data_IF_106445867766
#
_entry.id   IF_106445867766
#
_cell.length_a   1.000
_cell.length_b   1.000
_cell.length_c   1.000
_cell.angle_alpha   90.00
_cell.angle_beta   90.00
_cell.angle_gamma   90.00
#
_symmetry.space_group_name_H-M   'P 1'
#
loop_
_entity.id
_entity.type
_entity.pdbx_description
1 polymer ?
#
# COMPACT_ATOMS: atom_id res chain seq x y z
N UNK A 1 6.44 -9.04 -20.33
CA UNK A 1 5.07 -9.00 -19.83
C UNK A 1 5.05 -9.00 -18.86
N UNK A 2 5.63 -10.08 -18.08
CA UNK A 2 5.46 -10.44 -16.68
C UNK A 2 5.41 -9.57 -15.66
N UNK A 3 6.48 -8.78 -15.83
CA UNK A 3 6.61 -7.87 -14.90
C UNK A 3 5.84 -7.11 -14.61
N UNK A 4 4.83 -6.78 -15.73
CA UNK A 4 3.95 -5.86 -15.82
C UNK A 4 2.71 -5.92 -15.20
N UNK A 5 2.57 -7.74 -15.62
CA UNK A 5 0.92 -8.57 -14.79
C UNK A 5 1.11 -8.37 -13.82
N UNK A 6 2.58 -8.95 -13.09
CA UNK A 6 2.32 -8.82 -12.07
C UNK A 6 2.71 -7.40 -11.05
N UNK A 7 2.98 -6.58 -11.55
CA UNK A 7 3.17 -5.30 -11.17
C UNK A 7 1.65 -4.90 -10.98
N UNK A 8 0.88 -4.71 -11.92
CA UNK A 8 -0.45 -4.58 -11.80
C UNK A 8 -1.45 -5.53 -10.86
N UNK A 9 -1.43 -6.68 -10.19
CA UNK A 9 -1.53 -7.39 -9.22
C UNK A 9 -1.03 -6.75 -8.12
N UNK A 10 -0.21 -6.37 -7.84
CA UNK A 10 0.86 -5.98 -6.68
C UNK A 10 0.39 -5.00 -6.42
N UNK A 11 -0.35 -3.74 -7.10
CA UNK A 11 -0.70 -2.57 -6.85
C UNK A 11 -2.31 -2.70 -6.55
N UNK A 12 -2.84 -3.91 -6.81
CA UNK A 12 -4.47 -3.64 -6.46
C UNK A 12 -4.29 -4.26 -5.44
N UNK A 13 -3.47 -5.37 -4.89
CA UNK A 13 -3.54 -6.15 -3.65
C UNK A 13 -3.30 -4.74 -2.59
N UNK A 14 -2.18 -4.09 -3.07
CA UNK A 14 -1.89 -2.77 -2.06
C UNK A 14 -2.93 -1.70 -1.80
N UNK A 15 -3.69 -1.22 -2.69
CA UNK A 15 -4.89 -0.50 -3.06
C UNK A 15 -6.18 -1.53 -1.89
N UNK A 16 -6.26 -2.37 -2.07
CA UNK A 16 -7.22 -3.40 -0.89
C UNK A 16 -6.51 -3.31 0.07
N UNK A 17 -5.66 -3.45 0.53
CA UNK A 17 -4.34 -2.83 1.80
C UNK A 17 -4.78 -1.80 2.56
N UNK A 18 -4.71 -0.76 1.68
CA UNK A 18 -5.00 0.66 2.39
C UNK A 18 -6.28 0.66 2.39
N UNK A 19 -7.20 0.56 1.63
CA UNK A 19 -9.24 0.59 1.83
C UNK A 19 -9.41 0.15 3.21
N UNK A 20 -8.70 -1.39 3.33
CA UNK A 20 -9.04 -1.89 4.33
C UNK A 20 -8.10 -1.67 5.69
N UNK A 21 -7.24 -0.99 5.93
CA UNK A 21 -6.49 0.02 6.72
C UNK A 21 -7.42 1.36 6.69
N UNK A 22 -7.85 2.06 5.88
CA UNK A 22 -8.56 3.45 6.34
C UNK A 22 -9.80 3.02 7.05
N UNK A 23 -10.74 2.25 6.89
CA UNK A 23 -11.38 1.45 7.38
C UNK A 23 -11.40 1.05 8.73
N UNK A 24 -10.29 0.32 8.94
CA UNK A 24 -9.61 0.10 10.75
C UNK A 24 -9.40 1.16 11.20
N UNK A 25 -9.16 2.27 10.89
CA UNK A 25 -8.54 3.57 11.06
C UNK A 25 -10.27 4.77 11.16
N UNK A 26 -10.70 4.74 10.46
CA UNK A 26 -12.02 5.13 10.91
C UNK A 26 -12.90 4.46 12.09
N UNK A 27 -13.26 3.19 12.11
CA UNK A 27 -13.76 2.50 13.32
C UNK A 27 -12.92 2.71 14.48
N UNK A 28 -12.02 2.68 14.35
CA UNK A 28 -10.86 3.25 15.56
C UNK A 28 -11.36 4.56 16.05
N UNK A 29 -10.90 5.93 15.54
CA UNK A 29 -11.38 6.88 15.77
C UNK A 29 -12.83 7.69 16.06
N UNK A 30 -14.18 6.53 14.90
CA UNK A 30 -15.17 6.35 15.96
C UNK A 30 -15.27 6.41 17.07
N UNK A 31 -14.47 4.63 17.24
CA UNK A 31 -14.60 4.11 19.00
C UNK A 31 -14.17 5.18 19.96
N UNK A 32 -13.18 6.23 19.28
CA UNK A 32 -12.35 7.08 20.58
C UNK A 32 -11.47 6.37 21.30
N UNK A 33 -10.65 5.49 20.46
CA UNK A 33 -9.55 4.67 20.37
C UNK A 33 -8.22 5.39 19.77
N UNK A 34 -8.39 5.89 19.38
CA UNK A 34 -7.50 6.93 18.48
C UNK A 34 -7.99 8.36 18.35
N UNK A 35 -6.91 9.72 18.66
CA UNK A 35 -7.50 11.00 18.49
C UNK A 35 -7.52 11.44 17.11
N UNK A 36 -7.65 11.95 16.62
CA UNK A 36 -7.78 12.77 15.11
C UNK A 36 -6.74 12.89 14.53
N UNK A 37 -5.98 13.99 15.33
CA UNK A 37 -4.13 14.03 14.77
C UNK A 37 -3.74 12.57 14.46
N UNK A 38 -3.87 11.29 15.49
CA UNK A 38 -2.79 10.07 15.41
C UNK A 38 -3.91 9.68 13.38
N UNK A 39 -5.52 9.32 13.50
CA UNK A 39 -6.22 9.41 12.34
C UNK A 39 -5.76 9.61 10.94
N UNK A 40 -5.37 11.10 11.39
CA UNK A 40 -4.77 11.92 9.85
C UNK A 40 -3.24 11.16 9.98
N UNK A 41 -2.87 10.73 11.04
CA UNK A 41 -1.27 10.74 10.64
C UNK A 41 -0.85 8.97 10.37
N UNK A 42 -1.92 8.32 10.38
CA UNK A 42 -1.86 6.68 10.02
C UNK A 42 -2.12 6.42 8.79
N UNK A 43 -3.38 7.55 8.36
CA UNK A 43 -4.20 7.47 7.37
C UNK A 43 -3.29 8.02 6.31
N UNK A 44 -2.59 9.16 6.47
CA UNK A 44 -1.56 9.55 5.60
C UNK A 44 -0.22 8.83 5.46
N UNK A 45 0.79 8.31 6.14
CA UNK A 45 1.23 7.28 6.25
C UNK A 45 0.78 6.36 5.73
N UNK A 46 0.26 5.79 5.38
CA UNK A 46 -0.26 4.25 5.08
C UNK A 46 -0.59 4.76 3.72
N UNK A 47 -1.11 5.90 3.08
CA UNK A 47 -1.31 6.36 1.66
C UNK A 47 0.12 6.56 1.61
N UNK A 48 1.13 7.03 1.72
CA UNK A 48 2.44 7.55 1.34
C UNK A 48 3.41 6.38 1.36
N UNK A 49 3.18 5.24 2.10
CA UNK A 49 4.19 4.20 2.41
C UNK A 49 3.74 3.20 1.05
N UNK A 50 2.27 3.21 0.90
CA UNK A 50 1.41 2.22 -0.24
C UNK A 50 1.84 2.98 -1.98
N UNK A 51 1.96 4.11 -1.73
CA UNK A 51 2.72 4.73 -3.03
C UNK A 51 3.85 4.46 -3.37
N UNK A 52 4.95 4.35 -2.49
CA UNK A 52 6.50 4.37 -2.65
C UNK A 52 6.27 2.92 -2.46
N UNK A 53 5.63 2.25 -2.13
CA UNK A 53 5.93 0.31 -2.44
C UNK A 53 5.59 0.22 -3.42
N UNK A 54 4.23 0.48 -4.34
CA UNK A 54 3.81 0.20 -5.35
C UNK A 54 4.47 0.66 -6.70
N UNK A 55 5.39 1.78 -6.37
CA UNK A 55 5.97 2.75 -7.41
C UNK A 55 7.42 1.95 -7.45
N UNK A 56 8.29 1.16 -6.40
CA UNK A 56 9.10 1.19 -6.28
C UNK A 56 9.24 -0.59 -6.43
N UNK A 57 7.70 -1.78 -6.74
CA UNK A 57 8.05 -2.86 -6.88
C UNK A 57 8.19 -3.36 -8.17
N UNK A 58 7.92 -2.09 -9.53
CA UNK A 58 8.27 -2.16 -10.60
C UNK A 58 9.34 -2.91 -11.02
N UNK A 59 10.46 -2.18 -10.61
CA UNK A 59 12.33 -2.23 -10.47
C UNK A 59 12.87 -3.06 -9.98
N UNK A 60 12.26 -3.39 -8.70
CA UNK A 60 12.50 -4.84 -8.11
C UNK A 60 12.04 -6.44 -8.80
N UNK A 61 10.93 -6.30 -9.21
CA UNK A 61 10.60 -7.16 -9.87
C UNK A 61 11.13 -7.36 -11.30
N UNK A 62 12.03 -6.11 -11.99
CA UNK A 62 12.72 -6.05 -13.16
C UNK A 62 14.16 -6.54 -13.15
N UNK A 63 14.45 -6.50 -12.10
CA UNK A 63 15.91 -7.00 -11.26
C UNK A 63 16.27 -8.17 -11.05
N UNK A 64 15.02 -8.71 -10.32
CA UNK A 64 14.59 -10.66 -10.20
C UNK A 64 14.54 -11.26 -11.52
N UNK A 65 13.67 -10.88 -12.41
CA UNK A 65 13.33 -11.13 -13.81
C UNK A 65 15.15 -10.90 -14.72
N UNK A 66 15.65 -10.17 -14.67
CA UNK A 66 16.53 -10.08 -15.36
C UNK A 66 17.94 -10.77 -14.92
N UNK A 67 18.20 -11.14 -13.50
CA UNK A 67 18.85 -12.12 -12.97
C UNK A 67 18.16 -13.53 -12.87
N UNK A 68 17.16 -13.41 -13.31
CA UNK A 68 16.56 -15.41 -13.55
C UNK A 68 16.64 -15.81 -15.08
N UNK A 69 16.55 -15.16 -15.75
CA UNK A 69 16.54 -15.17 -17.30
C UNK A 69 18.04 -14.51 -17.95
#
# INVERSE_FOLDING_TARGET
MEVLLTSIFSAIIIFITIFSLMKAFIIAYKRNEISLRRFIVYSTSSIVIGIIVASLLPFGYQKIFDYLY
#
